data_IF_474536352009
#
_entry.id   IF_474536352009
#
_cell.length_a   1.000
_cell.length_b   1.000
_cell.length_c   1.000
_cell.angle_alpha   90.00
_cell.angle_beta   90.00
_cell.angle_gamma   90.00
#
_symmetry.space_group_name_H-M   'P 1'
#
loop_
_entity.id
_entity.type
_entity.pdbx_description
1 polymer ?
#
# COMPACT_ATOMS: atom_id res chain seq x y z
N UNK A 1 37.93 5.30 -65.51
CA UNK A 1 37.48 5.53 -64.70
C UNK A 1 36.21 4.88 -64.58
N UNK A 2 35.84 4.15 -63.56
CA UNK A 2 35.12 3.06 -63.23
C UNK A 2 33.85 4.05 -61.70
N UNK A 3 33.08 4.90 -62.13
CA UNK A 3 32.21 5.09 -61.07
C UNK A 3 31.68 4.00 -59.96
N UNK A 4 31.85 3.63 -59.15
CA UNK A 4 30.95 2.75 -58.29
C UNK A 4 29.86 3.26 -58.02
N UNK A 5 28.99 3.49 -58.01
CA UNK A 5 26.99 3.91 -57.11
C UNK A 5 26.87 2.96 -56.05
N UNK A 6 27.22 3.53 -55.12
CA UNK A 6 26.84 2.56 -53.64
C UNK A 6 25.38 3.13 -53.79
N UNK A 7 24.57 2.29 -53.79
CA UNK A 7 23.15 2.29 -53.12
C UNK A 7 23.53 2.47 -51.48
N UNK A 8 22.29 3.42 -51.03
CA UNK A 8 22.23 3.46 -49.49
C UNK A 8 20.81 2.77 -48.91
N UNK A 9 21.33 1.21 -48.79
CA UNK A 9 19.26 0.71 -48.67
C UNK A 9 19.23 1.38 -47.31
N UNK A 10 18.58 1.66 -47.33
CA UNK A 10 17.60 2.50 -46.22
C UNK A 10 16.82 1.33 -45.30
N UNK A 11 17.39 0.72 -44.02
CA UNK A 11 16.66 -0.37 -43.08
C UNK A 11 15.54 0.68 -42.59
N UNK A 12 14.37 0.07 -43.03
CA UNK A 12 12.99 1.08 -42.58
C UNK A 12 12.81 0.21 -41.48
N UNK A 13 13.10 1.08 -40.45
CA UNK A 13 12.69 0.14 -38.89
C UNK A 13 11.17 0.08 -38.86
N UNK A 14 11.11 -1.35 -39.20
CA UNK A 14 8.88 -1.74 -38.98
C UNK A 14 9.40 -1.56 -37.13
N UNK A 15 7.98 -0.70 -36.73
CA UNK A 15 7.83 -0.21 -35.84
C UNK A 15 6.74 -1.25 -35.24
N UNK A 16 6.80 -2.05 -33.96
CA UNK A 16 6.83 -3.22 -33.64
C UNK A 16 4.78 -3.06 -33.93
N UNK A 17 4.36 -3.86 -34.79
CA UNK A 17 2.90 -3.24 -34.48
C UNK A 17 2.22 -3.84 -33.38
N UNK A 18 1.49 -3.02 -32.75
CA UNK A 18 0.63 -3.09 -31.51
C UNK A 18 -0.07 -4.52 -31.39
N UNK A 19 0.20 -5.09 -30.98
CA UNK A 19 -0.66 -6.38 -30.69
C UNK A 19 -1.78 -6.09 -29.46
N UNK A 20 -3.38 -6.53 -30.02
CA UNK A 20 -4.28 -5.42 -28.97
C UNK A 20 -4.04 -6.63 -27.48
N UNK A 21 -4.08 -5.36 -26.38
CA UNK A 21 -4.00 -6.28 -24.91
C UNK A 21 -5.62 -6.80 -24.55
N UNK A 22 -5.41 -7.65 -23.16
CA UNK A 22 -6.64 -8.14 -22.59
C UNK A 22 -6.41 -6.99 -21.36
N UNK A 23 -5.66 -6.16 -21.05
CA UNK A 23 -5.64 -5.10 -20.24
C UNK A 23 -6.10 -3.91 -20.61
N UNK A 24 -6.69 -3.61 -19.48
CA UNK A 24 -7.88 -2.01 -19.56
C UNK A 24 -6.72 -0.93 -18.44
N UNK A 25 -7.02 0.18 -18.71
CA UNK A 25 -6.71 1.64 -18.25
C UNK A 25 -7.44 2.90 -18.26
N UNK A 26 -7.39 3.42 -17.44
CA UNK A 26 -8.02 4.94 -17.08
C UNK A 26 -7.42 5.82 -16.35
N UNK A 27 -7.81 7.39 -16.64
CA UNK A 27 -6.83 7.63 -15.37
C UNK A 27 -5.99 9.14 -16.45
N UNK A 28 -5.70 10.15 -16.01
CA UNK A 28 -5.00 11.21 -17.03
C UNK A 28 -3.78 10.84 -17.56
N UNK A 29 -2.93 9.87 -16.76
CA UNK A 29 -1.77 9.25 -17.66
C UNK A 29 -1.67 7.80 -18.47
N UNK A 30 -2.89 7.35 -18.08
CA UNK A 30 -3.09 5.84 -19.51
C UNK A 30 -3.45 6.52 -20.47
N UNK A 31 -2.24 5.52 -21.21
CA UNK A 31 -1.88 5.96 -22.51
C UNK A 31 -2.85 5.54 -23.45
N UNK A 32 -2.88 5.86 -24.44
CA UNK A 32 -4.16 6.24 -25.17
C UNK A 32 -4.63 5.01 -26.00
N UNK A 33 -3.23 4.31 -26.64
CA UNK A 33 -2.96 2.96 -26.91
C UNK A 33 -2.61 1.68 -25.82
N UNK A 34 -2.70 0.56 -25.36
CA UNK A 34 -2.57 -0.40 -24.60
C UNK A 34 -2.30 -1.75 -25.75
N UNK A 35 -0.64 -1.89 -26.20
CA UNK A 35 -0.64 -3.25 -26.44
C UNK A 35 0.33 -3.82 -25.94
N UNK A 36 0.02 -4.81 -26.18
CA UNK A 36 0.53 -6.29 -24.72
C UNK A 36 2.23 -6.02 -25.07
N UNK A 37 2.63 -6.32 -23.89
CA UNK A 37 3.58 -6.50 -23.48
C UNK A 37 4.86 -5.16 -23.17
N UNK A 38 3.81 -3.84 -23.08
CA UNK A 38 4.32 -2.54 -23.21
C UNK A 38 4.14 -1.85 -22.00
N UNK A 39 4.73 -1.21 -21.71
CA UNK A 39 4.86 -0.17 -20.63
C UNK A 39 4.40 0.58 -20.51
N UNK A 40 2.85 0.79 -19.51
CA UNK A 40 1.47 1.48 -19.32
C UNK A 40 1.58 2.81 -18.20
N UNK A 41 2.35 1.66 -17.34
CA UNK A 41 2.84 3.24 -16.36
C UNK A 41 3.92 3.30 -15.71
N UNK A 42 4.82 3.86 -15.10
CA UNK A 42 6.01 4.25 -14.51
C UNK A 42 6.51 5.35 -13.89
N UNK A 43 6.90 4.94 -12.88
CA UNK A 43 7.63 6.41 -12.02
C UNK A 43 8.85 6.03 -11.23
N UNK A 44 10.18 6.32 -11.78
CA UNK A 44 11.23 6.58 -10.78
C UNK A 44 11.54 7.07 -10.17
N UNK A 45 10.66 8.28 -9.15
CA UNK A 45 10.93 8.91 -8.73
C UNK A 45 11.67 10.13 -8.58
N UNK A 46 12.48 10.56 -10.01
CA UNK A 46 13.46 11.16 -10.03
C UNK A 46 13.09 12.80 -9.33
N UNK A 47 12.15 12.76 -9.27
CA UNK A 47 10.98 13.97 -8.46
C UNK A 47 9.78 13.40 -8.14
N UNK A 48 8.53 14.02 -6.97
CA UNK A 48 7.48 13.90 -6.80
C UNK A 48 6.63 14.20 -7.80
N UNK A 49 5.98 13.43 -8.25
CA UNK A 49 4.84 13.61 -10.15
C UNK A 49 3.80 14.06 -9.03
N UNK A 50 2.76 15.50 -8.37
CA UNK A 50 1.94 15.50 -8.41
C UNK A 50 0.49 15.27 -9.18
N UNK A 51 1.36 15.25 -10.35
CA UNK A 51 -0.04 14.96 -11.42
C UNK A 51 -0.53 13.26 -11.35
N UNK A 52 1.01 12.34 -11.30
CA UNK A 52 0.98 11.04 -11.14
C UNK A 52 -0.10 10.79 -9.54
N UNK A 53 0.77 11.32 -8.75
CA UNK A 53 0.08 10.62 -7.23
C UNK A 53 -0.68 11.80 -6.15
N UNK A 54 -1.58 11.45 -6.05
CA UNK A 54 -2.71 12.30 -5.15
C UNK A 54 -2.08 11.67 -3.17
N UNK A 55 -1.85 12.90 -2.75
CA UNK A 55 -1.63 12.53 -1.27
C UNK A 55 -3.50 12.01 -0.68
N UNK A 56 -3.71 11.39 0.36
CA UNK A 56 -4.49 10.80 0.96
C UNK A 56 -4.68 11.75 2.33
N UNK A 57 -5.13 12.90 2.60
CA UNK A 57 -5.30 13.74 3.76
C UNK A 57 -6.29 13.04 4.88
N UNK A 58 -6.01 12.64 5.66
CA UNK A 58 -7.07 11.94 6.53
C UNK A 58 -6.21 11.59 8.22
N UNK A 59 -6.92 11.91 9.18
CA UNK A 59 -6.26 11.25 10.50
C UNK A 59 -7.25 9.67 10.75
N UNK A 60 -8.13 9.53 9.72
CA UNK A 60 -8.55 8.26 9.41
C UNK A 60 -7.80 7.04 9.70
N UNK A 61 -7.32 6.29 10.48
CA UNK A 61 -6.78 5.26 10.16
C UNK A 61 -7.23 3.81 9.48
N UNK A 62 -7.97 4.28 8.19
CA UNK A 62 -8.54 3.25 7.20
C UNK A 62 -9.29 2.16 7.81
N UNK A 63 -10.08 2.16 9.11
CA UNK A 63 -10.91 1.15 9.26
C UNK A 63 -9.80 0.26 10.50
N UNK A 64 -8.67 0.85 10.08
CA UNK A 64 -7.62 -0.02 11.58
C UNK A 64 -7.22 0.14 12.60
N UNK A 65 -7.75 1.71 13.00
CA UNK A 65 -7.60 2.57 13.75
C UNK A 65 -6.08 2.75 14.15
N UNK A 66 -5.46 3.19 13.00
CA UNK A 66 -3.68 3.03 12.78
C UNK A 66 -3.42 4.25 13.97
N UNK A 67 -2.48 4.92 14.48
CA UNK A 67 -2.19 5.76 14.90
C UNK A 67 -1.82 7.13 14.38
N UNK A 68 -1.23 7.25 13.54
CA UNK A 68 -0.62 8.40 12.12
C UNK A 68 -1.87 9.00 11.73
N UNK A 69 -1.81 10.34 11.44
CA UNK A 69 -2.27 11.13 10.32
C UNK A 69 -1.75 10.83 8.89
N UNK A 70 -2.28 10.96 7.96
CA UNK A 70 -1.92 11.41 6.79
C UNK A 70 -2.06 12.70 6.06
N UNK A 71 -1.17 13.43 5.64
CA UNK A 71 -1.05 14.46 5.24
C UNK A 71 -0.14 14.68 3.70
N UNK A 72 -0.30 15.88 3.11
CA UNK A 72 0.84 16.09 2.33
C UNK A 72 1.53 17.23 2.73
N UNK A 73 2.80 16.53 3.43
CA UNK A 73 4.20 17.01 3.70
C UNK A 73 5.33 16.60 3.66
N UNK A 74 6.28 17.76 2.77
CA UNK A 74 7.23 16.94 2.80
C UNK A 74 8.47 16.70 3.25
N UNK A 75 8.35 16.38 5.13
CA UNK A 75 9.08 16.05 5.68
C UNK A 75 8.76 14.59 6.54
N UNK A 76 7.26 14.61 5.34
CA UNK A 76 6.75 12.72 5.42
C UNK A 76 6.62 12.14 4.19
N UNK A 77 6.42 12.59 3.18
CA UNK A 77 6.49 12.32 1.62
C UNK A 77 7.55 13.21 0.64
N UNK A 78 8.64 12.59 0.06
CA UNK A 78 9.90 13.63 -0.98
C UNK A 78 10.41 12.58 -1.87
N UNK A 79 10.78 13.11 -3.17
CA UNK A 79 11.78 12.07 -4.09
C UNK A 79 13.34 13.00 -3.53
N UNK A 80 14.21 11.85 -3.47
CA UNK A 80 15.63 12.53 -3.51
C UNK A 80 16.07 11.10 -4.15
N UNK A 81 17.01 11.35 -5.35
CA UNK A 81 17.84 10.85 -5.59
C UNK A 81 17.35 9.76 -6.31
N UNK A 82 16.15 9.63 -7.10
CA UNK A 82 15.52 8.92 -7.98
C UNK A 82 15.19 7.71 -6.55
N UNK A 83 14.95 7.75 -5.86
CA UNK A 83 13.79 7.71 -4.79
C UNK A 83 12.67 8.18 -4.14
N UNK A 84 11.35 7.85 -3.70
CA UNK A 84 10.75 8.09 -2.92
C UNK A 84 10.77 7.67 -1.71
N UNK A 85 10.70 8.52 -0.54
CA UNK A 85 10.89 8.47 0.59
C UNK A 85 9.38 8.51 1.61
N UNK A 86 8.74 7.84 2.17
CA UNK A 86 8.25 7.95 3.10
C UNK A 86 8.67 7.85 4.07
N UNK A 87 8.23 8.96 5.57
CA UNK A 87 8.94 8.86 6.77
C UNK A 87 8.04 9.15 7.80
N UNK A 88 7.82 8.54 8.92
CA UNK A 88 7.27 8.63 9.86
C UNK A 88 7.73 10.36 10.56
N UNK A 89 7.10 11.34 11.43
CA UNK A 89 7.53 12.47 12.11
C UNK A 89 6.50 12.88 13.47
N UNK A 90 7.01 12.98 14.31
CA UNK A 90 6.10 13.12 15.38
C UNK A 90 5.11 14.61 14.98
N UNK A 91 3.97 14.57 15.52
CA UNK A 91 2.68 15.29 15.66
C UNK A 91 3.19 16.71 16.62
N UNK A 92 3.83 16.52 17.55
CA UNK A 92 4.44 17.03 18.28
C UNK A 92 5.77 17.87 17.96
N UNK A 93 6.25 17.76 16.81
CA UNK A 93 7.40 18.19 16.78
C UNK A 93 6.89 19.79 16.02
N UNK A 94 5.56 19.70 15.47
CA UNK A 94 5.02 20.78 14.75
C UNK A 94 3.84 21.22 15.44
N UNK A 95 3.28 20.77 16.82
CA UNK A 95 2.46 21.91 17.72
C UNK A 95 2.87 21.24 18.88
N UNK A 96 3.83 20.95 19.46
CA UNK A 96 4.65 20.39 20.99
C UNK A 96 3.44 19.54 21.48
N UNK A 97 4.17 18.83 22.49
CA UNK A 97 3.46 17.61 22.97
C UNK A 97 2.11 17.64 23.67
N UNK A 98 2.39 19.29 24.45
CA UNK A 98 0.92 20.00 25.11
C UNK A 98 -0.58 19.69 23.94
N UNK A 99 -0.46 19.82 23.14
CA UNK A 99 -1.37 19.98 21.86
C UNK A 99 -1.87 18.91 21.64
N UNK A 100 -1.19 17.54 21.75
CA UNK A 100 -1.73 16.25 21.71
C UNK A 100 -2.94 15.65 22.60
N UNK A 101 -2.73 16.28 24.08
CA UNK A 101 -3.99 16.26 24.80
C UNK A 101 -4.76 17.29 25.17
N UNK A 102 -5.05 18.01 24.01
CA UNK A 102 -5.59 19.66 24.15
C UNK A 102 -6.12 20.65 23.22
N UNK A 103 -5.25 20.17 22.32
CA UNK A 103 -5.52 20.31 20.72
C UNK A 103 -6.60 20.03 19.98
N UNK A 104 -7.29 21.03 19.04
CA UNK A 104 -8.29 21.03 18.22
C UNK A 104 -7.24 20.90 16.90
N UNK A 105 -7.21 19.57 16.49
CA UNK A 105 -6.47 19.44 14.92
C UNK A 105 -7.43 19.37 13.61
N UNK A 106 -7.55 20.20 12.90
CA UNK A 106 -8.64 20.22 11.85
C UNK A 106 -7.31 20.18 10.24
N UNK A 107 -7.72 19.31 9.65
CA UNK A 107 -7.01 18.97 8.45
C UNK A 107 -7.45 19.58 7.31
N UNK A 108 -8.80 19.77 7.28
CA UNK A 108 -10.07 20.55 5.92
C UNK A 108 -8.80 21.95 5.55
N UNK A 109 -8.13 21.76 4.60
CA UNK A 109 -7.51 23.34 4.51
C UNK A 109 -8.06 23.97 3.71
N UNK A 110 -7.59 25.22 3.70
CA UNK A 110 -8.64 26.42 3.41
C UNK A 110 -8.48 26.49 1.37
N UNK A 111 -7.50 25.48 0.84
CA UNK A 111 -7.66 25.23 -0.58
C UNK A 111 -8.01 24.05 -1.18
N UNK A 112 -8.42 23.46 -2.40
CA UNK A 112 -8.78 22.24 -2.71
C UNK A 112 -7.61 21.66 -2.68
N UNK A 113 -6.46 21.88 -2.98
CA UNK A 113 -5.06 20.93 -2.53
C UNK A 113 -4.72 20.32 -1.27
N UNK A 114 -5.64 21.06 -0.34
CA UNK A 114 -5.25 20.50 1.12
C UNK A 114 -6.71 19.81 1.89
N UNK A 115 -7.86 20.24 0.88
CA UNK A 115 -9.06 19.21 1.29
C UNK A 115 -8.94 17.94 2.15
N UNK A 116 -9.63 17.68 3.02
CA UNK A 116 -10.00 16.27 3.88
C UNK A 116 -10.27 15.49 2.81
N UNK A 117 -9.57 14.23 2.53
CA UNK A 117 -10.41 13.22 1.46
C UNK A 117 -10.96 12.34 1.95
N UNK A 118 -10.96 11.97 3.02
CA UNK A 118 -11.60 10.56 3.86
C UNK A 118 -12.36 11.55 5.48
N UNK A 119 -13.39 11.69 5.61
CA UNK A 119 -14.27 12.17 6.51
C UNK A 119 -14.45 11.14 7.60
N UNK A 120 -14.48 9.80 7.01
CA UNK A 120 -14.90 8.83 8.02
C UNK A 120 -14.29 8.58 9.01
N UNK A 121 -14.54 8.05 10.29
CA UNK A 121 -13.93 7.76 11.68
C UNK A 121 -12.92 9.59 12.54
N UNK A 122 -13.63 10.59 12.12
CA UNK A 122 -13.21 11.81 12.66
C UNK A 122 -11.74 12.22 11.24
N UNK A 123 -12.27 11.32 10.17
CA UNK A 123 -11.16 11.78 9.71
C UNK A 123 -10.52 13.14 9.18
N UNK A 124 -11.46 14.25 9.33
CA UNK A 124 -11.17 15.45 9.04
C UNK A 124 -10.50 16.93 9.96
N UNK A 125 -11.21 16.35 11.30
CA UNK A 125 -11.16 16.88 12.70
C UNK A 125 -10.89 15.97 13.63
N UNK A 126 -10.12 16.28 14.50
CA UNK A 126 -10.43 16.11 16.07
C UNK A 126 -9.94 16.22 16.91
N UNK A 127 -10.38 16.57 18.32
CA UNK A 127 -10.22 17.12 19.36
C UNK A 127 -9.56 16.18 20.21
N UNK A 128 -7.83 16.54 20.94
CA UNK A 128 -7.25 15.69 21.59
C UNK A 128 -7.66 15.65 23.19
N UNK A 129 -7.93 14.86 24.15
CA UNK A 129 -7.80 15.03 25.17
C UNK A 129 -6.68 14.43 25.99
N UNK A 130 -6.70 14.28 27.56
CA UNK A 130 -6.06 13.09 28.14
C UNK A 130 -5.97 12.07 27.92
N UNK A 131 -7.32 11.73 28.02
CA UNK A 131 -7.50 9.95 27.83
C UNK A 131 -7.39 9.27 26.46
N UNK A 132 -7.59 10.47 25.43
CA UNK A 132 -7.46 10.07 24.26
C UNK A 132 -6.39 11.33 23.36
N UNK A 133 -5.53 11.25 22.96
CA UNK A 133 -4.57 12.19 22.45
C UNK A 133 -5.01 12.26 20.94
N UNK A 134 -4.79 13.46 20.23
CA UNK A 134 -4.59 13.01 18.36
C UNK A 134 -3.38 12.08 18.00
N UNK A 135 -3.65 11.98 17.07
CA UNK A 135 -2.73 11.28 16.08
C UNK A 135 -1.06 11.52 16.72
N UNK A 136 -0.48 10.49 17.19
CA UNK A 136 0.62 11.53 17.85
C UNK A 136 2.04 11.47 16.43
N UNK A 137 1.62 10.60 15.68
CA UNK A 137 2.79 10.41 14.40
C UNK A 137 1.88 11.23 13.36
N UNK A 138 2.88 11.66 12.08
CA UNK A 138 2.83 11.95 11.18
C UNK A 138 3.01 10.93 9.98
N UNK A 139 2.37 11.01 8.97
CA UNK A 139 3.16 9.85 7.51
C UNK A 139 2.34 10.21 6.12
N UNK A 140 2.72 9.79 5.03
CA UNK A 140 1.86 9.81 4.40
C UNK A 140 1.66 8.80 3.35
N UNK A 141 0.14 8.49 2.76
CA UNK A 141 0.02 7.76 2.12
C UNK A 141 -0.57 8.78 0.38
N UNK A 142 -0.39 7.82 -0.74
CA UNK A 142 -0.55 8.64 -1.68
C UNK A 142 -0.92 7.80 -3.05
N UNK A 143 -1.66 7.80 -3.61
CA UNK A 143 -2.39 7.21 -4.72
C UNK A 143 -2.78 7.64 -6.02
N UNK A 144 -2.89 6.94 -6.69
CA UNK A 144 -2.21 7.08 -8.57
C UNK A 144 -4.35 7.31 -8.76
N UNK A 145 -5.68 7.19 -7.88
CA UNK A 145 -6.82 7.41 -8.22
C UNK A 145 -7.81 7.81 -9.15
N UNK A 146 -6.46 8.92 -9.64
CA UNK A 146 -7.22 9.99 -10.81
C UNK A 146 -6.20 10.36 -11.70
N UNK A 147 -4.75 9.55 -11.37
CA UNK A 147 -4.28 9.47 -12.79
C UNK A 147 -3.76 8.42 -13.64
N UNK A 148 -4.42 6.99 -12.59
CA UNK A 148 -4.14 5.83 -13.42
C UNK A 148 -4.38 4.53 -12.69
N UNK A 149 -5.48 4.01 -13.21
CA UNK A 149 -6.05 2.61 -12.55
C UNK A 149 -6.11 1.75 -13.92
N UNK A 150 -5.68 0.33 -13.76
CA UNK A 150 -5.75 -0.62 -14.59
C UNK A 150 -6.23 -1.88 -14.18
N UNK A 151 -6.85 -2.61 -15.23
CA UNK A 151 -7.13 -4.53 -14.90
C UNK A 151 -6.32 -4.60 -15.68
N UNK A 152 -5.78 -6.07 -15.34
CA UNK A 152 -4.87 -6.83 -15.95
C UNK A 152 -3.64 -6.04 -16.17
N UNK A 153 -2.54 -7.10 -16.02
CA UNK A 153 -0.78 -6.71 -16.28
C UNK A 153 -0.03 -7.19 -15.47
N UNK A 154 1.17 -6.90 -15.29
CA UNK A 154 2.27 -6.79 -14.34
C UNK A 154 2.07 -5.93 -13.79
N UNK A 155 2.80 -5.77 -12.34
CA UNK A 155 2.64 -4.94 -11.82
C UNK A 155 4.44 -5.36 -10.75
N UNK A 156 5.23 -4.57 -11.12
CA UNK A 156 6.53 -4.61 -10.04
C UNK A 156 7.15 -3.32 -9.75
N UNK A 157 6.79 -3.56 -8.29
CA UNK A 157 7.66 -2.50 -7.48
C UNK A 157 9.06 -2.40 -6.28
N UNK A 158 9.08 -1.91 -6.78
CA UNK A 158 11.27 -2.30 -6.48
C UNK A 158 11.21 -1.44 -5.04
N UNK A 159 11.17 -1.50 -4.12
CA UNK A 159 10.99 -1.31 -2.11
C UNK A 159 12.26 -1.85 -1.75
N UNK A 160 12.16 -1.00 -0.49
CA UNK A 160 12.97 -1.24 0.66
C UNK A 160 12.22 -1.15 2.36
N UNK A 161 11.67 -2.21 2.54
CA UNK A 161 11.01 -1.94 3.79
C UNK A 161 11.54 -0.68 5.31
N UNK A 162 11.04 -0.02 5.51
CA UNK A 162 11.45 0.71 6.85
C UNK A 162 11.71 -0.21 8.10
N UNK A 163 12.43 -0.11 8.94
CA UNK A 163 12.44 -0.61 9.71
C UNK A 163 12.54 0.37 11.67
N UNK A 164 12.20 -0.25 12.68
CA UNK A 164 11.05 0.76 13.78
C UNK A 164 10.14 0.21 14.19
N UNK A 165 10.20 0.54 15.62
CA UNK A 165 9.48 -1.02 16.38
C UNK A 165 7.63 -0.22 15.55
N UNK A 166 6.73 -0.92 15.73
CA UNK A 166 5.47 -0.66 15.41
C UNK A 166 5.32 0.22 13.97
N UNK A 167 6.25 0.26 13.20
CA UNK A 167 6.20 0.77 11.36
C UNK A 167 5.10 -0.28 11.02
N UNK A 168 4.38 0.23 9.94
CA UNK A 168 3.36 -0.75 8.93
C UNK A 168 3.60 -0.38 7.56
N UNK A 169 4.41 -0.37 6.57
CA UNK A 169 4.65 -0.01 5.19
C UNK A 169 3.33 -0.96 4.64
N UNK A 170 2.96 -0.27 3.21
CA UNK A 170 2.05 -1.45 2.23
C UNK A 170 2.17 -0.97 1.24
N UNK A 171 2.28 -1.30 -0.21
CA UNK A 171 2.37 -1.16 -1.34
C UNK A 171 0.79 -2.07 -1.48
N UNK A 172 -0.10 -1.28 -2.21
CA UNK A 172 -1.13 -1.93 -2.31
C UNK A 172 -2.32 -1.42 -3.59
N UNK A 173 -3.72 -2.40 -3.73
CA UNK A 173 -4.25 -1.52 -4.79
C UNK A 173 -5.72 -1.57 -4.20
N UNK A 174 -6.21 -0.16 -4.63
CA UNK A 174 -8.18 -0.63 -4.54
C UNK A 174 -9.04 0.06 -5.70
N UNK A 175 -10.20 -0.68 -5.73
CA UNK A 175 -11.17 -0.64 -7.26
C UNK A 175 -10.95 1.22 -7.38
N UNK A 176 -10.88 1.18 -8.52
CA UNK A 176 -11.28 2.50 -8.87
C UNK A 176 -12.79 3.33 -8.72
N UNK A 177 -13.61 2.23 -8.67
CA UNK A 177 -15.22 2.07 -8.45
C UNK A 177 -15.40 1.00 -7.57
N UNK A 178 -16.52 1.33 -6.66
CA UNK A 178 -17.38 0.07 -5.77
C UNK A 178 -18.33 -0.42 -6.75
N UNK A 179 -17.72 -1.03 -7.68
CA UNK A 179 -19.02 -2.07 -8.34
C UNK A 179 -19.89 -3.01 -8.15
N UNK A 180 -19.35 -3.69 -7.07
CA UNK A 180 -20.10 -4.67 -6.53
C UNK A 180 -19.93 -4.23 -4.93
N UNK A 181 -20.46 -2.85 -4.30
CA UNK A 181 -20.66 -2.88 -3.18
C UNK A 181 -19.26 -2.26 -2.31
N UNK A 182 -19.81 -1.80 -1.20
CA UNK A 182 -18.52 -1.26 -0.18
C UNK A 182 -17.20 -1.89 0.28
N UNK A 183 -16.12 -2.04 0.60
CA UNK A 183 -15.04 -3.06 1.14
C UNK A 183 -15.99 -4.37 1.75
N UNK A 184 -15.27 -5.50 2.14
CA UNK A 184 -14.69 -6.39 0.78
C UNK A 184 -15.14 -6.65 -0.33
N UNK A 185 -16.40 -6.30 -0.85
CA UNK A 185 -16.99 -6.53 -1.93
C UNK A 185 -16.37 -6.53 -3.13
N UNK A 186 -15.88 -4.93 -3.21
CA UNK A 186 -15.28 -4.78 -4.59
C UNK A 186 -14.07 -4.62 -4.59
N UNK A 187 -13.28 -5.25 -3.40
CA UNK A 187 -11.71 -6.19 -3.64
C UNK A 187 -10.57 -5.30 -3.03
N UNK A 188 -9.53 -5.59 -2.41
CA UNK A 188 -8.37 -4.99 -2.69
C UNK A 188 -7.34 -5.78 -2.61
N UNK A 189 -6.18 -5.41 -3.38
CA UNK A 189 -4.90 -6.18 -3.35
C UNK A 189 -3.80 -5.11 -2.61
N UNK A 190 -3.61 -6.38 -1.71
CA UNK A 190 -2.21 -6.28 -1.02
C UNK A 190 -0.92 -6.45 -1.22
N UNK A 191 -0.21 -5.78 -2.36
CA UNK A 191 0.89 -6.25 -3.25
C UNK A 191 1.97 -6.70 -2.17
N UNK A 192 2.25 -6.11 -0.89
CA UNK A 192 2.82 -6.10 0.39
C UNK A 192 2.70 -5.35 0.64
N UNK A 193 2.46 -6.12 2.36
CA UNK A 193 2.70 -5.81 3.65
C UNK A 193 3.69 -6.44 4.20
N UNK A 194 4.27 -5.28 5.59
CA UNK A 194 4.75 -5.93 6.60
C UNK A 194 5.19 -4.97 8.17
N UNK A 195 6.31 -5.66 8.55
CA UNK A 195 6.42 -4.92 9.82
C UNK A 195 7.74 -4.15 10.22
N UNK A 196 7.89 -3.09 10.47
CA UNK A 196 9.17 -2.56 10.90
C UNK A 196 9.83 -3.23 11.87
N UNK A 197 9.58 -3.90 12.83
CA UNK A 197 10.08 -4.32 14.46
C UNK A 197 11.44 -5.50 13.58
N UNK A 198 12.12 -5.10 14.04
CA UNK A 198 13.77 -5.66 13.80
C UNK A 198 13.66 -7.03 14.76
N UNK A 199 12.72 -7.05 15.85
CA UNK A 199 12.80 -8.47 16.55
C UNK A 199 11.65 -9.16 17.62
N UNK A 200 10.62 -8.57 16.55
CA UNK A 200 9.80 -9.31 17.05
C UNK A 200 8.83 -10.54 15.92
N UNK A 201 8.48 -11.11 17.65
CA UNK A 201 8.60 -12.89 17.50
C UNK A 201 7.15 -13.27 17.97
N UNK A 202 6.18 -14.09 17.43
CA UNK A 202 5.19 -14.98 17.88
C UNK A 202 5.84 -16.19 17.42
N UNK A 203 5.29 -16.78 19.26
CA UNK A 203 5.31 -17.87 19.09
C UNK A 203 7.12 -18.67 18.61
N UNK A 204 7.75 -18.07 18.65
CA UNK A 204 9.31 -18.46 18.08
C UNK A 204 10.02 -18.10 17.14
N UNK A 205 8.77 -17.99 16.14
CA UNK A 205 8.96 -17.03 14.52
C UNK A 205 8.79 -15.51 14.23
N UNK A 206 9.75 -15.47 13.52
CA UNK A 206 9.96 -13.71 13.50
C UNK A 206 8.99 -13.22 12.84
N UNK A 207 8.10 -12.14 12.70
CA UNK A 207 7.03 -11.94 12.18
C UNK A 207 6.94 -10.53 12.01
N UNK A 208 8.55 -10.18 12.12
CA UNK A 208 8.84 -8.19 12.00
C UNK A 208 9.77 -8.37 10.63
N UNK A 209 10.77 -7.30 10.51
CA UNK A 209 11.62 -7.11 9.20
C UNK A 209 11.48 -8.35 8.38
N UNK A 210 11.56 -9.71 9.20
CA UNK A 210 12.20 -10.83 7.93
C UNK A 210 10.48 -11.42 7.76
N UNK A 211 9.42 -10.58 7.76
CA UNK A 211 8.43 -11.40 7.15
C UNK A 211 7.34 -10.45 6.33
N UNK A 212 6.87 -10.47 4.61
CA UNK A 212 6.39 -9.53 4.27
C UNK A 212 5.20 -11.01 3.57
N UNK A 213 4.03 -10.32 3.83
CA UNK A 213 2.46 -10.67 3.32
C UNK A 213 2.20 -10.47 1.83
N UNK A 214 1.21 -11.11 0.97
CA UNK A 214 0.39 -10.77 0.15
C UNK A 214 -0.98 -10.89 0.05
N UNK A 215 -2.18 -10.23 0.30
CA UNK A 215 -3.18 -10.62 0.45
C UNK A 215 -4.54 -10.48 -0.60
N UNK A 216 -5.33 -10.65 -1.13
CA UNK A 216 -6.67 -10.20 -1.78
C UNK A 216 -7.81 -10.35 -0.45
N UNK A 217 -8.29 -8.94 -0.38
CA UNK A 217 -9.37 -9.18 0.37
C UNK A 217 -10.48 -9.36 -0.20
N UNK A 218 -11.65 -10.25 -0.27
CA UNK A 218 -12.78 -10.23 -1.09
C UNK A 218 -14.08 -11.01 -0.39
N UNK A 219 -15.23 -10.55 -0.15
CA UNK A 219 -16.18 -11.07 0.50
C UNK A 219 -17.90 -10.24 0.16
N UNK A 220 -18.66 -10.40 0.57
CA UNK A 220 -19.95 -9.59 0.56
C UNK A 220 -20.07 -8.57 1.37
N UNK A 221 -19.21 -8.78 2.65
CA UNK A 221 -19.01 -7.71 3.89
C UNK A 221 -18.31 -8.14 4.51
N UNK A 222 -18.11 -6.95 5.77
CA UNK A 222 -16.76 -6.91 6.55
C UNK A 222 -16.72 -8.16 6.85
N UNK A 223 -17.30 -8.57 7.82
CA UNK A 223 -17.89 -10.02 8.70
C UNK A 223 -17.28 -11.49 7.92
N UNK A 224 -17.65 -11.27 6.89
CA UNK A 224 -17.63 -12.36 5.56
C UNK A 224 -16.16 -12.09 5.15
N UNK A 225 -15.24 -11.45 4.90
CA UNK A 225 -14.31 -10.97 5.12
C UNK A 225 -13.31 -12.59 4.54
N UNK A 226 -12.71 -12.76 3.00
CA UNK A 226 -12.29 -14.17 2.79
C UNK A 226 -11.36 -14.15 2.33
N UNK A 227 -10.56 -13.42 2.98
CA UNK A 227 -8.94 -13.10 3.00
C UNK A 227 -8.45 -14.35 3.53
N UNK A 228 -8.12 -15.01 4.42
CA UNK A 228 -7.68 -16.25 4.52
C UNK A 228 -7.14 -16.81 3.64
N UNK A 229 -7.98 -17.07 3.40
CA UNK A 229 -7.73 -18.38 1.98
C UNK A 229 -7.08 -17.75 1.13
N UNK A 230 -6.44 -16.33 0.83
CA UNK A 230 -6.06 -15.80 -0.29
C UNK A 230 -4.72 -14.88 0.63
N UNK A 231 -4.32 -15.99 1.59
CA UNK A 231 -2.92 -14.46 2.06
C UNK A 231 -1.87 -15.52 2.29
N UNK A 232 -0.53 -15.02 1.84
CA UNK A 232 0.66 -15.58 2.10
C UNK A 232 1.88 -14.64 2.44
N UNK A 233 2.74 -15.25 3.38
CA UNK A 233 3.79 -14.37 3.60
C UNK A 233 4.91 -15.06 3.54
N UNK A 234 5.64 -14.64 3.28
CA UNK A 234 7.40 -15.41 2.82
C UNK A 234 8.44 -14.42 4.11
N UNK A 235 9.47 -15.50 4.54
CA UNK A 235 10.28 -14.76 5.18
C UNK A 235 11.48 -14.90 4.69
N UNK A 236 12.90 -13.94 4.75
CA UNK A 236 13.73 -13.94 4.52
C UNK A 236 15.03 -13.59 5.87
N UNK A 237 15.59 -14.21 6.21
CA UNK A 237 16.48 -14.19 7.73
C UNK A 237 17.37 -13.07 7.50
N UNK A 238 17.52 -12.30 6.22
CA UNK A 238 18.21 -11.26 6.00
C UNK A 238 17.59 -9.84 5.98
N UNK A 239 16.18 -10.31 6.63
CA UNK A 239 15.01 -8.69 6.83
C UNK A 239 15.12 -8.22 5.28
N UNK A 240 13.68 -7.76 5.37
CA UNK A 240 13.61 -6.92 3.94
C UNK A 240 13.73 -5.28 4.25
N UNK A 241 14.00 -5.11 5.12
CA UNK A 241 14.90 -4.19 5.87
C UNK A 241 16.36 -3.42 5.42
N UNK A 242 17.01 -4.95 4.67
CA UNK A 242 18.32 -4.59 4.60
C UNK A 242 18.58 -4.18 2.78
N UNK A 243 17.70 -4.67 1.95
CA UNK A 243 18.02 -4.45 1.08
C UNK A 243 16.35 -3.93 -0.05
N UNK A 244 16.97 -3.57 -1.39
CA UNK A 244 15.90 -3.57 -2.29
C UNK A 244 15.22 -4.79 -2.60
N UNK A 245 13.72 -4.99 -2.55
CA UNK A 245 13.76 -5.81 -3.19
C UNK A 245 12.47 -5.95 -4.38
N UNK A 246 12.28 -6.53 -5.11
CA UNK A 246 11.24 -6.74 -5.92
C UNK A 246 9.65 -7.06 -5.46
N UNK A 247 8.68 -6.11 -5.50
CA UNK A 247 7.55 -7.47 -5.45
C UNK A 247 6.55 -6.77 -6.48
N UNK A 248 6.03 -8.09 -7.08
CA UNK A 248 5.47 -8.58 -7.95
C UNK A 248 4.36 -8.86 -7.98
N UNK A 249 3.11 -8.73 -8.84
CA UNK A 249 1.72 -8.89 -9.27
C UNK A 249 1.90 -9.34 -11.02
N UNK A 250 1.07 -10.93 -10.79
CA UNK A 250 0.65 -11.14 -12.29
C UNK A 250 -0.84 -10.91 -12.56
N UNK A 251 -1.47 -10.18 -13.03
CA UNK A 251 -3.11 -10.39 -12.99
C UNK A 251 -3.32 -10.38 -14.32
N UNK A 252 -3.98 -11.84 -14.43
CA UNK A 252 -4.70 -12.45 -16.02
C UNK A 252 -6.18 -12.49 -15.53
N UNK A 253 -6.86 -12.29 -17.04
CA UNK A 253 -8.22 -12.77 -16.56
C UNK A 253 -8.71 -14.27 -15.99
N UNK A 254 -7.71 -15.15 -15.64
CA UNK A 254 -7.27 -16.49 -15.03
C UNK A 254 -6.76 -16.55 -14.06
N UNK A 255 -6.00 -15.99 -13.35
CA UNK A 255 -5.25 -16.18 -11.51
C UNK A 255 -4.67 -14.26 -11.62
N UNK A 256 -4.07 -14.39 -10.37
CA UNK A 256 -3.44 -13.65 -9.35
C UNK A 256 -1.86 -14.27 -8.94
N UNK A 257 -0.96 -13.87 -9.23
CA UNK A 257 0.11 -14.55 -8.80
C UNK A 257 1.08 -13.42 -7.86
N UNK A 258 1.26 -13.41 -7.02
CA UNK A 258 2.27 -13.00 -6.29
C UNK A 258 3.94 -13.44 -6.02
N UNK A 259 4.73 -12.54 -6.34
CA UNK A 259 5.98 -12.82 -6.20
C UNK A 259 7.00 -11.97 -5.59
N UNK A 260 7.99 -12.33 -4.99
CA UNK A 260 9.33 -11.66 -4.70
C UNK A 260 10.18 -11.45 -5.47
N UNK A 261 10.99 -11.08 -5.74
CA UNK A 261 12.04 -11.40 -6.52
C UNK A 261 12.40 -12.61 -7.37
N UNK A 262 11.39 -12.38 -7.84
CA UNK A 262 11.14 -13.71 -9.43
C UNK A 262 10.17 -15.24 -8.35
N UNK A 263 10.09 -15.16 -7.41
CA UNK A 263 10.33 -16.20 -6.32
C UNK A 263 8.97 -16.13 -5.96
N UNK A 264 7.48 -16.92 -6.36
CA UNK A 264 6.69 -17.25 -6.14
C UNK A 264 6.01 -17.07 -4.90
N UNK A 265 5.00 -16.39 -4.39
CA UNK A 265 5.13 -15.87 -3.08
C UNK A 265 3.42 -17.35 -2.80
N UNK A 266 2.69 -17.08 -3.90
CA UNK A 266 1.24 -17.74 -3.90
C UNK A 266 0.60 -16.96 -4.84
N UNK A 267 -0.52 -17.79 -5.22
CA UNK A 267 -1.28 -17.40 -6.86
C UNK A 267 -2.69 -18.34 -6.51
N UNK A 268 -3.59 -17.11 -6.68
CA UNK A 268 -5.50 -17.85 -6.97
C UNK A 268 -5.84 -17.75 -8.29
N UNK A 269 -6.04 -18.92 -8.46
CA UNK A 269 -6.60 -19.53 -9.77
C UNK A 269 -8.36 -19.82 -9.74
N UNK A 270 -9.43 -19.34 -9.65
CA UNK A 270 -10.45 -19.09 -9.13
C UNK A 270 -10.80 -20.27 -10.67
N UNK A 271 -11.50 -21.47 -9.75
CA UNK A 271 -12.52 -22.19 -10.69
C UNK A 271 -14.01 -21.67 -11.47
N UNK A 272 -15.02 -21.96 -12.51
CA UNK A 272 -16.29 -22.07 -12.32
C UNK A 272 -16.66 -20.72 -11.69
N UNK A 273 -16.79 -21.39 -10.06
CA UNK A 273 -17.47 -20.47 -8.93
C UNK A 273 -17.09 -19.24 -8.81
N UNK A 274 -15.67 -19.04 -9.47
CA UNK A 274 -15.11 -18.09 -9.20
C UNK A 274 -14.53 -17.57 -7.24
N UNK A 275 -14.58 -16.42 -7.41
CA UNK A 275 -14.26 -16.01 -6.09
C UNK A 275 -15.13 -16.05 -4.64
N UNK A 276 -16.79 -16.38 -5.20
CA UNK A 276 -17.72 -16.58 -4.72
C UNK A 276 -17.36 -17.98 -3.78
N UNK A 277 -17.02 -19.10 -4.67
CA UNK A 277 -16.90 -20.24 -4.62
C UNK A 277 -15.59 -20.64 -3.33
N UNK A 278 -14.54 -19.74 -4.04
CA UNK A 278 -13.41 -20.20 -3.44
C UNK A 278 -13.51 -19.74 -1.65
N UNK A 279 -13.85 -18.62 -1.47
CA UNK A 279 -14.42 -17.61 0.14
C UNK A 279 -15.49 -18.75 0.84
N UNK A 280 -15.67 -19.98 0.42
CA UNK A 280 -17.23 -21.24 0.85
C UNK A 280 -18.50 -20.02 1.07
N UNK A 281 -18.61 -18.59 0.53
CA UNK A 281 -19.93 -17.71 0.26
C UNK A 281 -21.26 -18.85 0.42
N UNK A 282 -20.68 -19.54 -0.98
CA UNK A 282 -22.11 -20.42 -1.11
C UNK A 282 -22.44 -20.93 -0.11
N UNK A 283 -22.70 -21.37 1.04
CA UNK A 283 -23.12 -21.92 2.36
C UNK A 283 -23.81 -20.92 2.93
N UNK A 284 -23.51 -19.10 2.74
CA UNK A 284 -23.96 -18.40 3.21
C UNK A 284 -25.79 -17.71 2.95
N UNK A 285 -26.33 -17.29 3.70
CA UNK A 285 -27.30 -17.22 3.27
C UNK A 285 -27.24 -15.39 3.21
N UNK A 286 -26.65 -14.92 2.00
CA UNK A 286 -26.96 -13.86 1.10
C UNK A 286 -26.22 -13.86 -0.57
N UNK A 287 -27.06 -12.98 -0.74
CA UNK A 287 -26.87 -12.74 -2.27
C UNK A 287 -25.54 -12.73 -2.41
N UNK A 288 -24.79 -13.37 -3.86
CA UNK A 288 -23.67 -13.11 -4.27
C UNK A 288 -23.72 -11.75 -5.42
N UNK A 289 -22.68 -10.46 -4.59
CA UNK A 289 -22.28 -9.52 -5.36
C UNK A 289 -22.12 -10.03 -6.87
N UNK A 290 -21.42 -10.93 -7.16
CA UNK A 290 -20.26 -11.40 -8.12
C UNK A 290 -21.30 -11.47 -8.72
N UNK A 291 -22.47 -12.25 -8.88
CA UNK A 291 -23.35 -13.09 -9.42
C UNK A 291 -23.17 -12.77 -11.36
N UNK A 292 -23.12 -11.13 -11.19
CA UNK A 292 -22.99 -10.45 -13.09
C UNK A 292 -21.09 -10.42 -13.30
N UNK A 293 -20.41 -10.71 -12.46
CA UNK A 293 -19.01 -10.88 -12.93
C UNK A 293 -18.32 -12.02 -13.66
N UNK A 294 -17.43 -11.72 -13.76
CA UNK A 294 -16.33 -12.90 -14.32
C UNK A 294 -16.05 -13.75 -13.50
N UNK A 295 -15.33 -14.83 -13.39
CA UNK A 295 -14.83 -15.54 -12.13
C UNK A 295 -13.49 -14.96 -11.16
N UNK A 296 -13.51 -14.03 -12.05
CA UNK A 296 -12.30 -13.25 -10.88
C UNK A 296 -12.84 -11.74 -10.29
N UNK A 297 -14.19 -11.56 -10.50
CA UNK A 297 -14.63 -10.75 -9.96
C UNK A 297 -14.75 -11.14 -8.01
N UNK A 298 -14.20 -10.27 -7.88
CA UNK A 298 -14.55 -8.93 -7.59
C UNK A 298 -13.10 -7.83 -8.52
N UNK A 299 -11.86 -8.75 -8.49
CA UNK A 299 -10.68 -8.51 -9.40
C UNK A 299 -11.07 -8.27 -11.08
N UNK A 300 -12.20 -8.23 -11.51
CA UNK A 300 -12.32 -8.35 -12.89
C UNK A 300 -12.66 -6.56 -12.92
N UNK A 301 -12.17 -5.58 -11.89
CA UNK A 301 -12.41 -4.58 -12.48
C UNK A 301 -11.36 -3.62 -12.74
N UNK A 302 -10.53 -2.08 -12.90
CA UNK A 302 -9.97 -1.30 -12.88
C UNK A 302 -9.66 -1.07 -11.25
N UNK A 303 -8.20 -1.26 -11.11
CA UNK A 303 -7.54 -0.92 -9.55
C UNK A 303 -6.81 0.27 -9.47
N UNK A 304 -6.49 0.88 -8.70
CA UNK A 304 -5.33 1.88 -8.57
C UNK A 304 -4.45 2.03 -7.51
N UNK A 305 -3.15 2.01 -7.80
CA UNK A 305 -1.95 1.92 -7.15
C UNK A 305 -1.90 2.73 -5.17
N UNK A 306 -1.72 2.36 -4.32
CA UNK A 306 -1.13 3.03 -3.09
C UNK A 306 -0.48 2.60 -2.70
N UNK A 307 0.71 3.97 -2.17
CA UNK A 307 1.91 3.43 -0.75
C UNK A 307 1.49 4.41 -0.20
N UNK A 308 2.22 3.61 1.39
CA UNK A 308 1.63 4.12 2.65
C UNK A 308 3.08 4.04 3.45
N UNK A 309 3.17 4.54 4.81
CA UNK A 309 3.42 4.08 5.73
C UNK A 309 2.68 4.25 7.15
N UNK A 310 2.25 3.64 7.53
CA UNK A 310 1.16 3.40 8.64
C UNK A 310 1.89 3.26 9.71
N UNK A 311 1.16 3.34 10.88
CA UNK A 311 2.22 2.94 12.34
C UNK A 311 1.10 2.24 13.65
N UNK A 312 1.37 1.58 14.18
CA UNK A 312 0.67 1.04 15.20
C UNK A 312 -1.02 0.40 14.64
N UNK A 313 -1.72 0.75 15.14
CA UNK A 313 -3.54 0.20 15.23
C UNK A 313 -3.99 -1.05 15.92
N UNK A 314 -5.05 -1.24 15.75
CA UNK A 314 -5.56 -2.18 16.51
C UNK A 314 -6.39 -3.49 16.37
N UNK A 315 -6.70 -3.41 14.78
CA UNK A 315 -6.60 -4.69 13.93
C UNK A 315 -6.26 -5.54 14.32
N UNK A 316 -5.13 -5.70 15.05
CA UNK A 316 -4.83 -7.01 15.06
C UNK A 316 -3.25 -7.20 14.62
N UNK A 317 -2.82 -6.46 13.56
CA UNK A 317 -1.70 -6.57 12.73
C UNK A 317 -0.46 -6.25 13.40
N UNK A 318 -0.51 -5.59 14.55
CA UNK A 318 0.53 -6.28 16.10
C UNK A 318 -0.39 -6.91 16.75
N UNK A 319 0.37 -8.15 16.66
CA UNK A 319 -0.74 -9.07 17.72
C UNK A 319 -0.25 -8.74 19.44
N UNK A 320 -1.33 -9.14 20.26
CA UNK A 320 -1.15 -9.58 21.93
C UNK A 320 -0.19 -10.03 22.03
N UNK A 321 0.56 -10.24 22.80
CA UNK A 321 1.47 -11.14 23.48
C UNK A 321 2.77 -11.61 22.96
N UNK A 322 3.12 -10.99 21.75
CA UNK A 322 4.03 -11.09 20.71
C UNK A 322 5.62 -10.73 21.63
N UNK A 323 6.91 -11.35 21.43
CA UNK A 323 7.99 -10.79 22.29
C UNK A 323 8.88 -10.26 21.04
N UNK A 324 9.00 -8.74 21.77
CA UNK A 324 10.19 -7.38 21.49
C UNK A 324 11.06 -6.96 22.55
N UNK A 325 11.92 -6.42 22.33
CA UNK A 325 13.28 -6.20 23.01
C UNK A 325 12.08 -4.81 23.85
N UNK A 326 11.21 -3.91 22.87
CA UNK A 326 10.49 -3.12 23.64
C UNK A 326 8.73 -3.38 23.42
N UNK A 327 8.47 -3.96 24.70
CA UNK A 327 7.00 -4.87 24.52
C UNK A 327 6.31 -3.54 23.90
N UNK A 328 5.27 -4.25 23.53
CA UNK A 328 4.06 -3.56 23.23
C UNK A 328 3.44 -2.84 24.06
N UNK A 329 3.35 -1.69 23.61
CA UNK A 329 2.59 -0.44 24.60
C UNK A 329 1.35 -0.71 24.56
N UNK A 330 0.36 -1.05 24.01
CA UNK A 330 -1.08 -0.98 23.92
C UNK A 330 -1.38 -2.54 23.74
N UNK A 331 -2.78 -3.05 24.14
CA UNK A 331 -3.81 -4.27 23.29
C UNK A 331 -4.30 -3.83 22.63
N UNK A 332 -4.85 -4.83 22.10
CA UNK A 332 -5.81 -4.37 20.67
C UNK A 332 -7.43 -3.97 20.80
N UNK A 333 -7.50 -4.08 22.10
CA UNK A 333 -8.82 -3.71 22.27
C UNK A 333 -9.23 -2.52 23.73
N UNK A 334 -7.70 -2.09 23.68
CA UNK A 334 -8.13 -0.88 24.57
C UNK A 334 -8.39 0.34 23.96
N UNK A 335 -9.49 1.32 24.36
CA UNK A 335 -10.24 2.26 24.34
C UNK A 335 -8.95 3.95 24.23
N UNK A 336 -7.85 3.26 24.74
CA UNK A 336 -7.03 4.55 24.74
C UNK A 336 -5.60 4.00 23.79
N UNK A 337 -5.40 3.14 23.15
CA UNK A 337 -4.14 2.67 22.47
C UNK A 337 -3.54 3.39 21.75
N UNK A 338 -3.90 4.62 21.53
CA UNK A 338 -2.95 5.33 20.87
C UNK A 338 -2.16 6.19 21.92
N UNK A 339 -3.23 6.82 22.93
CA UNK A 339 -2.43 7.36 24.73
C UNK A 339 -1.36 6.68 25.03
N UNK A 340 -1.99 4.98 24.86
CA UNK A 340 -0.78 4.00 25.74
C UNK A 340 0.48 3.62 24.55
N UNK A 341 0.13 3.82 23.39
CA UNK A 341 1.69 3.95 22.51
C UNK A 341 2.03 4.92 22.81
N UNK A 342 1.65 6.42 22.86
CA UNK A 342 2.76 7.25 23.19
C UNK A 342 3.44 7.21 23.84
N UNK A 343 2.65 6.59 25.39
CA UNK A 343 2.93 6.77 26.69
C UNK A 343 4.68 6.02 26.35
N UNK A 344 4.52 4.76 25.84
CA UNK A 344 5.35 3.62 25.48
C UNK A 344 6.67 4.08 24.85
N UNK A 345 6.74 5.37 24.08
CA UNK A 345 7.52 6.42 23.19
C UNK A 345 9.53 6.07 23.71
N UNK A 346 9.48 6.35 24.98
CA UNK A 346 10.55 6.12 24.99
C UNK A 346 11.59 4.70 24.69
N UNK A 347 10.54 3.61 24.52
CA UNK A 347 11.24 2.41 24.72
C UNK A 347 11.07 2.43 22.63
N UNK A 348 10.11 2.75 22.18
CA UNK A 348 9.71 2.44 20.72
C UNK A 348 10.46 3.66 19.44
N UNK A 349 10.74 4.83 20.56
CA UNK A 349 10.83 6.13 19.26
C UNK A 349 12.17 5.72 19.11
N UNK A 350 13.12 5.13 19.87
CA UNK A 350 14.78 5.56 19.34
C UNK A 350 15.07 3.82 18.40
N UNK A 351 14.09 3.63 18.25
CA UNK A 351 14.17 2.54 17.40
C UNK A 351 13.95 2.61 15.90
N UNK A 352 13.42 3.85 15.90
CA UNK A 352 13.39 4.34 14.68
C UNK A 352 14.26 5.57 13.50
N UNK A 353 15.50 5.40 14.98
CA UNK A 353 16.89 6.24 14.49
C UNK A 353 16.64 7.51 13.48
N UNK A 354 15.79 8.38 14.13
CA UNK A 354 15.35 9.43 13.27
C UNK A 354 16.56 10.39 13.20
N UNK A 355 17.45 10.61 14.03
CA UNK A 355 18.67 11.59 13.97
C UNK A 355 19.99 10.45 12.99
N UNK A 356 19.85 9.99 12.93
CA UNK A 356 20.77 8.96 11.86
C UNK A 356 20.44 8.57 10.65
N UNK A 357 21.54 9.20 9.51
CA UNK A 357 21.43 8.80 8.34
C UNK A 357 19.63 9.03 7.85
N UNK A 358 19.26 10.81 8.56
CA UNK A 358 18.71 11.47 7.92
C UNK A 358 16.79 10.73 7.91
N UNK A 359 17.16 9.35 9.22
CA UNK A 359 15.99 8.58 9.26
C UNK A 359 15.63 7.53 8.13
N UNK A 360 16.08 7.55 7.27
CA UNK A 360 15.87 6.21 6.24
C UNK A 360 15.65 5.23 6.39
N UNK A 361 16.37 4.87 7.90
CA UNK A 361 16.14 3.38 8.62
C UNK A 361 14.65 3.51 8.85
N UNK A 362 13.95 4.21 8.94
CA UNK A 362 12.14 3.92 9.40
C UNK A 362 11.74 4.43 8.44
N UNK A 363 12.52 5.33 7.01
CA UNK A 363 11.48 5.70 5.75
C UNK A 363 11.32 4.36 4.71
N UNK A 364 9.74 4.04 3.94
CA UNK A 364 9.75 3.24 3.30
C UNK A 364 10.21 3.83 2.03
N UNK A 365 11.43 3.27 0.85
CA UNK A 365 12.19 3.60 0.27
C UNK A 365 11.51 2.98 -1.49
N UNK A 366 11.44 3.38 -1.99
CA UNK A 366 10.55 3.36 -3.56
C UNK A 366 11.23 3.60 -4.25
N UNK A 367 12.28 2.42 -4.70
CA UNK A 367 12.94 3.08 -6.49
C UNK A 367 12.29 3.01 -7.42
N UNK A 368 11.31 2.44 -7.83
CA UNK A 368 10.38 2.61 -8.81
C UNK A 368 8.91 1.71 -8.49
N UNK A 369 7.83 2.56 -9.56
CA UNK A 369 6.78 1.53 -9.78
C UNK A 369 6.80 1.11 -11.52
N UNK A 370 6.61 -0.04 -12.08
CA UNK A 370 6.26 -0.41 -13.40
C UNK A 370 4.90 -0.91 -13.11
N UNK A 371 4.15 -0.91 -14.58
CA UNK A 371 3.21 -1.85 -14.95
C UNK A 371 3.05 -1.90 -16.39
N UNK A 372 3.19 -3.06 -16.48
CA UNK A 372 2.79 -3.85 -17.97
C UNK A 372 1.56 -4.32 -18.61
N UNK A 373 1.28 -4.02 -19.66
CA UNK A 373 0.30 -4.67 -20.66
C UNK A 373 0.46 -6.14 -20.37
N UNK A 374 -0.57 -6.96 -20.58
CA UNK A 374 -0.45 -8.39 -21.03
C UNK A 374 -0.58 -8.67 -22.30
#
# INVERSE_FOLDING_TARGET
>A
MWAAVIGVLGLAVFGQACTPSVTTVSGTHAPVTVCSGAMIFADDFTEFDLEKWQHENTLAGGGNWEFQYYNNNRTNSFAHNGLLFIRPSLTSDQFGEAFLSSGHLNIEGGAPADRCTNPQWFGCERTGTPSNILNPIKSARIRTVNSFSFRYGRVEVRAKMPAGDWLWPAIWLMPAYNSYGTWPASGEIDLVESRGNRNMFNNGVHIGTQEAGSTLHFGPYPNLNGWERAHWVRRNSAGYDRAFHRYQLEWTPDFLRFSIDDVELGRVTPGSGGFWQLGGFDTQNVENPWRYGSKMAPFDQKFYLIINLAVGGTNGFFPDGVSNPVPKPWWNGSPTALTDFWNGRSGWLPTWNLNSNDGQDASLQVDYVRVWAL
#
